data_IF_585154405932
#
_entry.id   IF_585154405932
#
_cell.length_a   1.000
_cell.length_b   1.000
_cell.length_c   1.000
_cell.angle_alpha   90.00
_cell.angle_beta   90.00
_cell.angle_gamma   90.00
#
_symmetry.space_group_name_H-M   'P 1'
#
loop_
_entity.id
_entity.type
_entity.pdbx_description
1 polymer ?
#
# COMPACT_ATOMS: atom_id res chain seq x y z
N UNK A 1 47.14 43.21 46.31
CA UNK A 1 47.45 42.01 46.45
C UNK A 1 47.61 41.21 45.48
N UNK A 2 48.83 40.49 45.37
CA UNK A 2 49.56 39.13 46.43
C UNK A 2 48.99 38.07 45.02
N UNK A 3 50.23 37.44 44.38
CA UNK A 3 50.34 36.21 44.53
C UNK A 3 49.62 35.14 42.72
N UNK A 4 50.74 34.83 42.10
CA UNK A 4 50.59 33.85 40.94
C UNK A 4 50.55 32.41 41.81
N UNK A 5 51.54 31.41 41.63
CA UNK A 5 50.84 30.73 39.67
C UNK A 5 51.03 29.73 39.98
N UNK A 6 50.91 28.69 38.28
CA UNK A 6 51.72 27.76 38.58
C UNK A 6 51.32 26.86 36.83
N UNK A 7 52.71 27.37 35.51
CA UNK A 7 52.29 26.21 34.49
C UNK A 7 52.78 25.14 34.88
N UNK A 8 53.49 23.58 33.94
CA UNK A 8 53.49 23.77 32.42
C UNK A 8 53.10 22.84 31.64
N UNK A 9 54.02 23.38 30.37
CA UNK A 9 54.27 22.33 29.24
C UNK A 9 54.29 21.08 28.99
N UNK A 10 53.73 20.60 27.80
CA UNK A 10 54.37 20.56 26.55
C UNK A 10 53.89 19.97 25.50
N UNK A 11 54.09 19.50 24.58
CA UNK A 11 55.53 20.11 23.40
C UNK A 11 55.07 19.78 21.60
N UNK A 12 56.27 20.73 20.95
CA UNK A 12 55.77 20.20 19.34
C UNK A 12 57.13 18.95 19.11
N UNK A 13 57.05 19.07 17.42
CA UNK A 13 58.19 18.63 16.95
C UNK A 13 58.56 17.07 16.62
N UNK A 14 58.69 16.92 15.39
CA UNK A 14 58.88 17.04 13.79
C UNK A 14 59.24 15.90 12.86
N UNK A 15 58.65 15.61 11.62
CA UNK A 15 59.99 15.40 10.72
C UNK A 15 60.64 13.74 9.93
N UNK A 16 59.97 13.31 9.05
CA UNK A 16 60.83 12.65 7.93
C UNK A 16 61.43 10.94 8.21
N UNK A 17 62.09 10.34 7.37
CA UNK A 17 61.36 9.60 6.52
C UNK A 17 62.50 8.83 5.70
N UNK A 18 61.63 8.25 4.54
CA UNK A 18 62.96 7.01 3.63
C UNK A 18 62.59 5.65 3.72
N UNK A 19 62.21 5.04 2.77
CA UNK A 19 62.73 3.86 2.17
C UNK A 19 62.92 2.61 2.43
N UNK A 20 62.84 1.46 2.46
CA UNK A 20 63.68 0.61 1.75
C UNK A 20 62.83 -0.53 0.93
N UNK A 21 63.18 -0.64 -0.21
CA UNK A 21 62.60 -1.45 -0.65
C UNK A 21 63.06 -2.95 -0.69
N UNK A 22 62.13 -4.45 -1.01
CA UNK A 22 62.22 -5.68 -1.30
C UNK A 22 61.37 -6.55 -2.06
N UNK A 23 61.58 -7.01 -2.91
CA UNK A 23 60.63 -7.33 -3.77
C UNK A 23 60.44 -8.94 -3.89
N UNK A 24 59.70 -9.54 -4.26
CA UNK A 24 59.56 -10.97 -4.74
C UNK A 24 58.88 -11.94 -3.99
N UNK A 25 57.79 -12.38 -4.41
CA UNK A 25 57.40 -14.25 -4.59
C UNK A 25 55.51 -13.53 -5.34
N UNK A 26 55.95 -14.13 -6.70
CA UNK A 26 54.66 -14.50 -7.41
C UNK A 26 54.00 -15.42 -7.34
N UNK A 27 52.32 -15.97 -6.90
CA UNK A 27 52.11 -16.99 -7.45
C UNK A 27 50.92 -16.57 -7.86
N UNK A 28 50.70 -16.42 -9.70
CA UNK A 28 49.46 -16.05 -9.97
C UNK A 28 48.39 -17.59 -10.21
N UNK A 29 46.98 -17.08 -10.46
CA UNK A 29 46.07 -17.97 -10.28
C UNK A 29 44.70 -18.21 -8.82
N UNK A 30 43.76 -19.03 -9.16
CA UNK A 30 42.68 -18.93 -8.07
C UNK A 30 41.72 -17.84 -7.71
N UNK A 31 42.48 -16.85 -6.93
CA UNK A 31 42.19 -15.99 -6.13
C UNK A 31 41.01 -15.27 -6.84
N UNK A 32 41.32 -15.00 -8.06
CA UNK A 32 39.92 -14.13 -9.19
C UNK A 32 38.55 -14.62 -8.93
N UNK A 33 38.72 -15.62 -9.27
CA UNK A 33 37.21 -16.91 -9.21
C UNK A 33 36.21 -16.64 -8.88
N UNK A 34 36.45 -16.73 -6.71
CA UNK A 34 36.05 -17.10 -6.39
C UNK A 34 34.49 -15.75 -5.92
N UNK A 35 35.58 -14.45 -6.09
CA UNK A 35 34.88 -13.03 -5.99
C UNK A 35 33.46 -12.78 -7.47
N UNK A 36 33.79 -13.69 -8.51
CA UNK A 36 32.50 -13.45 -9.50
C UNK A 36 31.45 -14.49 -8.74
N UNK A 37 31.92 -15.65 -8.34
CA UNK A 37 30.84 -16.10 -7.40
C UNK A 37 29.81 -16.18 -6.95
N UNK A 38 30.49 -15.36 -5.92
CA UNK A 38 29.47 -14.18 -4.96
C UNK A 38 28.50 -13.64 -5.24
N UNK A 39 28.66 -12.66 -6.38
CA UNK A 39 28.03 -11.98 -6.91
C UNK A 39 26.38 -12.05 -7.33
N UNK A 40 26.47 -13.36 -7.81
CA UNK A 40 25.58 -14.41 -8.10
C UNK A 40 24.34 -14.50 -7.77
N UNK A 41 24.35 -14.85 -6.26
CA UNK A 41 23.71 -15.13 -5.03
C UNK A 41 22.97 -14.29 -4.51
N UNK A 42 22.98 -12.97 -4.66
CA UNK A 42 22.43 -11.83 -4.59
C UNK A 42 21.27 -11.84 -5.08
N UNK A 43 20.53 -12.26 -6.33
CA UNK A 43 19.40 -11.75 -7.35
C UNK A 43 17.96 -12.86 -6.76
N UNK A 44 18.96 -14.18 -6.37
CA UNK A 44 17.91 -14.97 -5.77
C UNK A 44 17.00 -15.24 -4.66
N UNK A 45 17.36 -13.95 -3.99
CA UNK A 45 16.45 -13.93 -3.03
C UNK A 45 15.10 -13.13 -3.04
N UNK A 46 15.24 -12.57 -3.71
CA UNK A 46 14.08 -11.19 -4.40
C UNK A 46 12.62 -12.76 -4.72
N UNK A 47 12.86 -13.98 -5.60
CA UNK A 47 11.62 -14.85 -5.97
C UNK A 47 11.18 -15.13 -4.81
N UNK A 48 11.86 -15.51 -3.51
CA UNK A 48 11.75 -16.63 -2.43
C UNK A 48 10.79 -16.22 -1.52
N UNK A 49 10.03 -15.07 -1.47
CA UNK A 49 9.24 -14.39 -0.66
C UNK A 49 7.36 -14.37 -0.87
N UNK A 50 7.41 -14.19 -2.33
CA UNK A 50 6.36 -14.49 -3.47
C UNK A 50 6.13 -16.25 -3.26
N UNK A 51 7.12 -17.23 -3.16
CA UNK A 51 6.86 -18.38 -3.56
C UNK A 51 6.67 -19.38 -2.18
N UNK A 52 6.56 -18.34 -0.64
CA UNK A 52 6.60 -18.58 0.11
C UNK A 52 4.91 -18.82 0.31
N UNK A 53 4.64 -17.76 -0.53
CA UNK A 53 3.07 -17.53 0.00
C UNK A 53 2.50 -18.35 -0.97
N UNK A 54 2.49 -17.98 -2.37
CA UNK A 54 1.92 -19.12 -2.97
C UNK A 54 2.08 -20.57 -2.25
N UNK A 55 3.08 -20.89 -1.99
CA UNK A 55 3.26 -22.51 -0.96
C UNK A 55 2.12 -22.52 -0.20
N UNK A 56 1.82 -21.71 0.51
CA UNK A 56 0.61 -21.72 1.66
C UNK A 56 -0.54 -21.98 0.70
N UNK A 57 -0.62 -21.05 -0.20
CA UNK A 57 -2.17 -21.26 -1.07
C UNK A 57 -1.98 -22.45 -1.35
N UNK A 58 -0.89 -23.13 -2.10
CA UNK A 58 -1.02 -24.39 -2.64
C UNK A 58 -1.54 -25.16 -1.72
N UNK A 59 -0.88 -25.06 -0.36
CA UNK A 59 -1.24 -26.07 0.56
C UNK A 59 -2.86 -25.87 1.11
N UNK A 60 -3.17 -25.12 0.76
CA UNK A 60 -4.79 -24.97 1.46
C UNK A 60 -5.72 -24.70 0.64
N UNK A 61 -5.40 -24.85 -0.91
CA UNK A 61 -6.50 -25.30 -2.29
C UNK A 61 -7.10 -23.66 -2.65
N UNK A 62 -5.98 -21.93 -2.25
CA UNK A 62 -6.35 -20.73 -2.42
C UNK A 62 -6.19 -20.95 -3.82
N UNK A 63 -6.71 -20.19 -4.74
CA UNK A 63 -6.38 -19.92 -5.82
C UNK A 63 -5.52 -18.65 -5.72
N UNK A 64 -4.23 -19.26 -6.79
CA UNK A 64 -3.16 -17.87 -6.88
C UNK A 64 -3.70 -16.81 -7.59
N UNK A 65 -4.76 -16.48 -8.31
CA UNK A 65 -5.19 -15.61 -8.82
C UNK A 65 -5.43 -14.78 -8.12
N UNK A 66 -5.66 -14.60 -6.51
CA UNK A 66 -6.22 -13.67 -5.59
C UNK A 66 -5.00 -13.12 -5.03
N UNK A 67 -3.73 -13.07 -5.94
CA UNK A 67 -2.36 -12.04 -5.83
C UNK A 67 -2.46 -10.96 -7.02
N UNK A 68 -3.72 -11.51 -7.89
CA UNK A 68 -4.07 -10.07 -9.08
C UNK A 68 -4.12 -9.05 -8.75
N UNK A 69 -3.66 -7.83 -9.35
CA UNK A 69 -4.58 -6.39 -8.92
C UNK A 69 -6.00 -6.02 -9.30
N UNK A 70 -6.40 -7.08 -10.14
CA UNK A 70 -7.40 -7.25 -10.93
C UNK A 70 -8.63 -8.30 -10.18
N UNK A 71 -8.44 -9.18 -9.61
CA UNK A 71 -9.15 -10.33 -8.97
C UNK A 71 -10.21 -9.59 -7.57
N UNK A 72 -9.87 -8.48 -7.31
CA UNK A 72 -10.31 -7.91 -6.32
C UNK A 72 -11.18 -6.36 -6.41
N UNK A 73 -11.31 -6.31 -7.87
CA UNK A 73 -11.67 -4.94 -8.46
C UNK A 73 -13.08 -5.47 -8.22
N UNK A 74 -13.67 -4.16 -7.87
CA UNK A 74 -14.98 -4.08 -8.08
C UNK A 74 -15.66 -4.01 -9.40
N UNK A 75 -16.64 -5.19 -10.12
CA UNK A 75 -16.89 -5.37 -11.59
C UNK A 75 -17.30 -3.97 -12.16
N UNK A 76 -17.39 -4.19 -13.47
CA UNK A 76 -16.94 -3.09 -14.03
C UNK A 76 -18.48 -3.15 -14.79
N UNK A 77 -19.35 -4.66 -14.86
CA UNK A 77 -20.33 -4.92 -15.14
C UNK A 77 -21.65 -5.31 -15.05
N UNK A 78 -21.63 -4.40 -13.69
CA UNK A 78 -22.81 -4.37 -12.60
C UNK A 78 -23.01 -3.18 -12.04
N UNK A 79 -24.16 -2.79 -12.25
CA UNK A 79 -25.18 -1.68 -11.79
C UNK A 79 -25.20 -1.86 -10.09
N UNK A 80 -24.71 -0.65 -9.30
CA UNK A 80 -24.77 -1.17 -7.60
C UNK A 80 -25.33 0.12 -7.65
N UNK A 81 -25.77 0.00 -6.27
CA UNK A 81 -25.91 1.45 -5.07
C UNK A 81 -24.65 1.54 -3.99
N UNK A 82 -24.44 2.91 -4.07
CA UNK A 82 -23.83 3.37 -3.04
C UNK A 82 -23.67 4.41 -1.94
N UNK A 83 -24.10 3.87 -0.70
CA UNK A 83 -23.87 4.85 0.38
C UNK A 83 -22.80 5.16 0.83
N UNK A 84 -22.15 6.34 0.88
CA UNK A 84 -20.99 6.92 1.17
C UNK A 84 -21.14 7.84 2.62
N UNK A 85 -20.40 7.47 3.51
CA UNK A 85 -20.47 8.89 4.75
C UNK A 85 -19.43 9.07 4.76
N UNK A 86 -18.97 10.31 4.75
CA UNK A 86 -17.88 11.18 4.93
C UNK A 86 -17.87 11.99 6.10
N UNK A 87 -16.68 11.98 7.13
CA UNK A 87 -16.77 13.03 8.62
C UNK A 87 -15.70 13.65 7.94
N UNK A 88 -15.56 14.78 7.88
CA UNK A 88 -13.89 15.65 8.07
C UNK A 88 -14.24 17.07 8.82
N UNK A 89 -13.34 17.26 9.92
CA UNK A 89 -13.36 18.39 10.68
C UNK A 89 -14.75 18.59 11.53
N UNK A 90 -15.65 17.37 12.16
CA UNK A 90 -16.62 17.40 12.47
C UNK A 90 -17.80 17.35 11.95
N UNK A 91 -17.52 17.64 10.23
CA UNK A 91 -18.88 18.00 9.42
C UNK A 91 -19.04 16.49 8.96
N UNK A 92 -19.75 15.80 9.03
CA UNK A 92 -20.96 14.82 8.20
C UNK A 92 -21.20 15.23 7.39
N UNK A 93 -21.31 14.09 6.50
CA UNK A 93 -21.84 14.14 5.01
C UNK A 93 -21.94 13.02 4.67
N UNK A 94 -23.56 12.86 3.93
CA UNK A 94 -24.00 10.86 3.77
C UNK A 94 -24.48 11.74 2.08
N UNK A 95 -23.77 11.24 1.27
CA UNK A 95 -23.98 10.37 -0.20
C UNK A 95 -25.00 9.14 -0.61
N UNK A 96 -25.63 9.48 -1.23
CA UNK A 96 -26.47 8.29 -1.98
C UNK A 96 -25.91 8.34 -3.74
N UNK A 97 -25.52 7.50 -3.90
CA UNK A 97 -25.37 7.28 -5.76
C UNK A 97 -25.40 5.95 -6.20
N UNK A 98 -25.71 5.88 -7.94
CA UNK A 98 -26.07 4.62 -8.20
C UNK A 98 -25.04 4.32 -9.58
N UNK A 99 -24.05 3.48 -9.52
CA UNK A 99 -23.49 3.15 -10.93
C UNK A 99 -24.54 2.66 -11.90
N UNK A 100 -24.37 2.54 -12.61
CA UNK A 100 -25.34 1.62 -14.03
C UNK A 100 -24.09 2.09 -15.21
N UNK A 101 -23.12 0.67 -15.56
CA UNK A 101 -21.72 0.90 -16.20
C UNK A 101 -22.51 0.84 -18.02
N UNK A 102 -23.70 0.69 -17.86
CA UNK A 102 -24.40 0.44 -19.47
C UNK A 102 -24.59 2.16 -20.12
N UNK A 103 -24.43 2.95 -19.19
CA UNK A 103 -24.44 4.38 -19.34
C UNK A 103 -23.20 5.04 -20.02
N UNK A 104 -22.91 5.76 -21.17
CA UNK A 104 -21.89 6.79 -20.87
C UNK A 104 -21.28 7.14 -20.14
N UNK A 105 -19.68 6.89 -20.25
CA UNK A 105 -18.74 7.17 -18.68
C UNK A 105 -19.09 8.11 -17.91
N UNK A 106 -19.42 9.16 -18.73
CA UNK A 106 -19.64 10.88 -17.44
C UNK A 106 -20.79 10.84 -16.89
N UNK A 107 -21.70 9.59 -17.24
CA UNK A 107 -23.16 9.44 -16.76
C UNK A 107 -22.95 8.42 -16.00
N UNK A 108 -22.29 7.60 -15.85
CA UNK A 108 -22.32 5.98 -14.94
C UNK A 108 -22.78 6.19 -13.60
N UNK A 109 -22.09 7.35 -13.06
CA UNK A 109 -22.44 7.88 -11.87
C UNK A 109 -23.85 9.16 -11.53
N UNK A 110 -24.90 8.35 -10.87
CA UNK A 110 -26.58 8.86 -10.25
C UNK A 110 -26.03 9.58 -9.36
N UNK A 111 -26.09 10.35 -8.70
CA UNK A 111 -26.24 11.33 -7.37
C UNK A 111 -27.29 11.32 -7.09
N UNK A 112 -28.45 10.84 -6.08
CA UNK A 112 -29.49 10.49 -5.76
C UNK A 112 -29.74 11.96 -4.57
N UNK A 113 -29.01 11.72 -3.51
CA UNK A 113 -29.22 12.83 -2.55
C UNK A 113 -27.94 13.31 -1.61
N UNK A 114 -27.75 14.17 -1.22
CA UNK A 114 -26.64 14.61 -0.25
C UNK A 114 -27.46 14.84 0.99
N UNK A 115 -26.96 14.42 2.09
CA UNK A 115 -27.75 14.64 3.33
C UNK A 115 -29.10 14.78 3.32
N UNK A 116 -29.43 13.68 2.64
CA UNK A 116 -31.18 13.18 2.26
C UNK A 116 -32.11 14.31 1.45
N UNK A 117 -31.31 15.69 1.12
CA UNK A 117 -31.48 16.28 -0.13
C UNK A 117 -31.49 16.30 -1.68
N UNK A 118 -32.04 16.74 -2.14
CA UNK A 118 -31.87 16.48 -3.94
C UNK A 118 -30.12 17.40 -4.04
N UNK A 119 -29.27 16.74 -4.51
CA UNK A 119 -27.89 17.04 -5.13
C UNK A 119 -27.64 18.37 -5.34
N UNK A 120 -26.93 19.39 -5.57
CA UNK A 120 -26.51 20.43 -6.05
C UNK A 120 -25.70 19.93 -7.32
N UNK A 121 -25.31 20.86 -8.44
CA UNK A 121 -24.91 20.51 -9.63
C UNK A 121 -23.30 20.71 -9.11
N UNK A 122 -22.52 21.47 -8.35
CA UNK A 122 -21.50 21.47 -7.97
C UNK A 122 -20.94 20.05 -7.21
N UNK A 123 -21.96 19.24 -6.46
CA UNK A 123 -21.49 18.00 -5.46
C UNK A 123 -21.87 16.92 -6.43
N UNK A 124 -22.51 17.07 -7.49
CA UNK A 124 -22.64 16.11 -8.59
C UNK A 124 -21.37 15.99 -9.26
N UNK A 125 -21.03 16.98 -9.74
CA UNK A 125 -19.90 16.86 -10.85
C UNK A 125 -18.67 16.93 -9.93
N UNK A 126 -18.49 17.56 -7.99
CA UNK A 126 -17.24 16.92 -7.30
C UNK A 126 -17.36 15.01 -7.24
N UNK A 127 -18.73 14.90 -7.38
CA UNK A 127 -18.49 13.22 -6.40
C UNK A 127 -18.32 12.49 -8.11
N UNK A 128 -18.59 13.18 -9.21
CA UNK A 128 -18.09 12.51 -10.64
C UNK A 128 -16.63 12.45 -10.42
N UNK A 129 -15.91 13.45 -10.23
CA UNK A 129 -14.38 13.78 -10.52
C UNK A 129 -13.94 12.81 -9.44
N UNK A 130 -13.98 12.67 -8.75
CA UNK A 130 -13.98 11.38 -7.35
C UNK A 130 -13.22 10.24 -7.90
N UNK A 131 -14.89 9.98 -8.42
CA UNK A 131 -15.11 8.28 -8.92
C UNK A 131 -15.02 8.13 -10.08
N UNK A 132 -14.73 9.16 -11.12
CA UNK A 132 -14.05 8.89 -12.38
C UNK A 132 -12.23 8.14 -12.19
N UNK A 133 -11.22 8.56 -11.59
CA UNK A 133 -10.14 7.95 -11.96
C UNK A 133 -10.06 6.62 -11.92
N UNK A 134 -9.47 6.26 -12.94
CA UNK A 134 -9.41 4.63 -12.96
C UNK A 134 -8.80 3.66 -12.01
N UNK A 135 -9.21 3.05 -11.38
CA UNK A 135 -8.08 2.02 -10.67
C UNK A 135 -6.95 1.43 -11.08
N UNK A 136 -5.36 2.07 -10.52
CA UNK A 136 -4.61 2.11 -10.62
C UNK A 136 -3.86 0.74 -10.81
N UNK A 137 -3.56 -0.05 -11.84
CA UNK A 137 -3.16 -1.03 -12.17
C UNK A 137 -1.75 -1.16 -11.35
N UNK A 138 -1.47 -0.66 -10.19
CA UNK A 138 -0.41 -0.96 -9.38
C UNK A 138 0.17 -2.61 -9.41
N UNK A 139 1.29 -3.08 -9.21
CA UNK A 139 1.88 -3.93 -9.15
C UNK A 139 2.37 -4.06 -7.50
N UNK A 140 1.97 -5.66 -6.85
CA UNK A 140 3.05 -5.94 -5.70
C UNK A 140 4.48 -5.54 -5.73
N UNK A 141 5.25 -5.33 -4.79
CA UNK A 141 6.89 -5.76 -4.42
C UNK A 141 6.55 -7.30 -4.61
N UNK A 142 7.16 -8.18 -5.41
CA UNK A 142 7.07 -9.55 -5.02
C UNK A 142 8.54 -10.12 -3.85
N UNK A 143 9.04 -8.82 -3.76
CA UNK A 143 10.43 -9.03 -3.07
C UNK A 143 10.07 -8.96 -1.65
N UNK A 144 8.55 -8.58 -1.28
CA UNK A 144 7.92 -7.68 0.11
C UNK A 144 6.85 -8.86 0.17
N UNK A 145 6.70 -9.90 0.17
CA UNK A 145 5.30 -10.89 0.16
C UNK A 145 5.54 -11.23 1.76
N UNK A 146 4.99 -11.60 2.79
CA UNK A 146 5.22 -12.11 3.87
C UNK A 146 3.97 -13.19 4.37
N UNK A 147 3.61 -14.10 5.28
CA UNK A 147 2.64 -14.50 5.84
C UNK A 147 2.85 -13.95 7.15
N UNK A 148 1.83 -13.04 7.77
CA UNK A 148 1.89 -12.48 9.13
C UNK A 148 1.31 -13.24 10.34
N UNK A 149 0.32 -13.74 9.56
CA UNK A 149 -0.23 -15.07 10.68
C UNK A 149 -0.92 -15.90 10.01
N UNK A 150 -0.78 -17.21 10.48
CA UNK A 150 -1.47 -18.57 9.88
C UNK A 150 -2.11 -19.29 11.21
N UNK A 151 -3.77 -19.29 10.83
CA UNK A 151 -4.35 -20.04 11.92
C UNK A 151 -5.04 -21.11 11.35
N UNK A 152 -6.34 -21.50 12.04
CA UNK A 152 -7.03 -22.62 11.62
C UNK A 152 -8.15 -22.25 11.20
N UNK A 153 -8.37 -20.98 10.96
CA UNK A 153 -9.31 -20.21 10.44
C UNK A 153 -8.53 -19.51 9.20
N UNK A 154 -7.98 -18.83 9.36
CA UNK A 154 -7.53 -17.61 8.27
C UNK A 154 -6.03 -17.78 8.25
N UNK A 155 -5.25 -16.97 7.00
CA UNK A 155 -4.17 -17.05 6.46
C UNK A 155 -4.21 -15.34 6.39
N UNK A 156 -3.14 -14.88 6.84
CA UNK A 156 -3.10 -13.18 6.91
C UNK A 156 -1.51 -12.74 5.96
N UNK A 157 -1.99 -12.54 4.93
CA UNK A 157 -0.70 -12.29 3.98
C UNK A 157 -0.74 -10.58 4.02
N UNK A 158 0.54 -10.31 3.92
CA UNK A 158 1.12 -8.60 3.16
C UNK A 158 2.01 -8.78 2.30
N UNK A 159 2.12 -7.60 1.74
CA UNK A 159 2.87 -6.93 0.50
C UNK A 159 3.07 -5.52 0.36
N UNK A 160 4.40 -5.07 -0.20
CA UNK A 160 4.17 -3.19 -0.61
C UNK A 160 3.54 -3.07 -1.97
N UNK A 161 3.68 -2.35 -2.83
CA UNK A 161 3.02 -2.52 -3.67
C UNK A 161 4.58 -1.54 -4.64
N UNK A 162 5.05 -2.05 -5.64
CA UNK A 162 6.27 -1.32 -6.16
C UNK A 162 6.24 -0.13 -6.62
N UNK A 163 7.09 0.59 -6.26
CA UNK A 163 6.76 1.95 -5.96
C UNK A 163 6.81 2.54 -7.64
N UNK A 164 7.54 1.57 -8.56
CA UNK A 164 7.72 1.87 -10.31
C UNK A 164 6.19 1.85 -10.66
N UNK A 165 5.42 1.36 -10.14
CA UNK A 165 3.78 0.96 -10.64
C UNK A 165 2.72 1.96 -10.34
N UNK A 166 3.59 2.62 -9.68
CA UNK A 166 2.48 3.68 -8.64
C UNK A 166 2.86 5.13 -9.39
N UNK A 167 0.91 5.66 -9.77
CA UNK A 167 0.86 6.89 -10.00
C UNK A 167 1.20 7.93 -9.39
N UNK A 168 1.66 9.30 -9.95
CA UNK A 168 2.36 9.76 -9.20
C UNK A 168 1.46 10.60 -7.84
N UNK A 169 0.08 10.53 -8.31
CA UNK A 169 -0.73 11.16 -7.19
C UNK A 169 -1.10 10.12 -6.63
N UNK A 170 -0.34 8.88 -6.24
CA UNK A 170 -0.76 7.68 -5.02
C UNK A 170 1.36 7.31 -4.85
N UNK A 171 1.80 8.30 -4.60
CA UNK A 171 3.30 7.68 -4.92
C UNK A 171 3.47 7.85 -3.24
N UNK A 172 2.81 8.09 -2.49
CA UNK A 172 2.73 7.49 -1.30
C UNK A 172 2.33 6.48 -0.44
N UNK A 173 1.80 5.52 -1.29
CA UNK A 173 1.35 4.25 -1.33
C UNK A 173 2.64 3.13 -0.99
N UNK A 174 4.06 3.61 -1.30
CA UNK A 174 4.91 3.05 -1.04
C UNK A 174 5.71 3.03 0.26
N UNK A 175 5.04 3.95 0.87
CA UNK A 175 5.23 3.94 2.41
C UNK A 175 4.09 2.75 3.18
N UNK A 176 2.80 2.19 2.64
CA UNK A 176 2.66 1.66 2.93
C UNK A 176 2.73 0.29 2.78
N UNK A 177 1.76 -0.69 3.58
CA UNK A 177 1.49 -2.25 3.97
C UNK A 177 0.49 -2.32 3.47
N UNK A 178 0.19 -3.65 2.39
CA UNK A 178 -1.15 -4.30 1.74
C UNK A 178 -1.09 -5.24 2.80
N UNK A 179 -2.02 -5.67 3.46
CA UNK A 179 -2.81 -6.86 3.98
C UNK A 179 -3.90 -7.66 3.78
N UNK A 180 -3.98 -8.80 3.26
CA UNK A 180 -5.24 -9.70 3.01
C UNK A 180 -5.67 -10.49 3.77
N UNK A 181 -6.60 -10.58 4.34
CA UNK A 181 -7.08 -11.64 5.28
C UNK A 181 -7.92 -12.74 4.27
N UNK A 182 -7.38 -14.44 4.39
CA UNK A 182 -7.90 -15.11 3.78
C UNK A 182 -8.71 -15.95 4.80
N UNK A 183 -10.16 -16.27 4.30
CA UNK A 183 -10.34 -17.86 5.12
C UNK A 183 -10.57 -18.92 4.37
N UNK A 184 -9.46 -19.77 4.99
CA UNK A 184 -9.28 -21.18 5.07
C UNK A 184 -10.28 -22.46 4.80
N UNK A 185 -11.65 -22.13 5.41
CA UNK A 185 -12.51 -22.78 4.90
C UNK A 185 -13.55 -22.26 3.71
N UNK A 186 -13.80 -21.12 3.25
CA UNK A 186 -14.10 -21.00 2.24
C UNK A 186 -13.10 -21.02 1.25
N UNK A 187 -11.68 -20.32 1.55
CA UNK A 187 -10.70 -20.31 -0.16
C UNK A 187 -10.48 -19.12 0.03
N UNK A 188 -11.27 -17.87 0.50
CA UNK A 188 -11.80 -16.36 -0.08
C UNK A 188 -11.10 -15.25 0.42
N UNK A 189 -10.32 -14.36 -0.22
CA UNK A 189 -10.94 -13.08 0.73
C UNK A 189 -11.81 -12.44 1.20
N UNK A 190 -11.73 -12.50 2.35
CA UNK A 190 -12.76 -11.47 3.22
C UNK A 190 -12.29 -10.42 3.08
N UNK A 191 -11.59 -9.43 3.13
CA UNK A 191 -10.76 -8.12 3.78
C UNK A 191 -9.52 -7.70 3.17
N UNK A 192 -9.24 -6.96 2.45
CA UNK A 192 -8.01 -6.33 2.26
C UNK A 192 -7.85 -4.83 3.13
N UNK A 193 -6.39 -4.60 3.52
CA UNK A 193 -6.42 -3.33 4.44
C UNK A 193 -5.15 -2.45 3.94
N UNK A 194 -4.91 -1.44 3.78
CA UNK A 194 -4.02 -0.18 3.49
C UNK A 194 -3.28 -0.03 5.26
N UNK A 195 -2.32 -0.06 5.16
CA UNK A 195 -1.90 0.71 6.57
C UNK A 195 -0.74 1.51 6.60
N UNK A 196 -0.38 2.86 6.48
CA UNK A 196 1.23 3.63 6.91
C UNK A 196 2.12 2.93 7.53
N UNK A 197 3.20 1.97 7.40
CA UNK A 197 4.18 1.90 7.90
C UNK A 197 5.04 3.08 8.89
N UNK A 198 4.50 5.00 8.41
CA UNK A 198 5.17 6.05 8.75
C UNK A 198 4.61 6.78 8.79
N UNK A 199 4.50 7.96 8.76
CA UNK A 199 3.81 8.88 8.72
C UNK A 199 3.89 9.33 6.96
N UNK A 200 2.74 9.68 6.08
CA UNK A 200 2.87 9.89 4.45
C UNK A 200 2.68 10.94 4.16
N UNK A 201 3.33 11.68 3.28
CA UNK A 201 2.72 12.85 2.66
C UNK A 201 1.97 12.91 1.47
N UNK A 202 0.93 13.35 1.52
CA UNK A 202 -0.54 13.47 1.09
C UNK A 202 -0.94 14.77 0.17
N UNK A 203 0.12 14.83 -0.57
CA UNK A 203 0.18 16.34 -1.19
C UNK A 203 1.00 17.51 -0.12
N UNK A 204 -0.03 18.43 0.66
CA UNK A 204 -0.08 19.43 1.54
C UNK A 204 0.28 18.87 2.94
N UNK A 205 -0.53 17.33 2.80
CA UNK A 205 -1.03 16.98 4.01
C UNK A 205 -0.08 15.96 4.66
N UNK A 206 0.31 15.99 6.21
CA UNK A 206 1.39 14.73 6.58
C UNK A 206 0.27 13.75 7.05
N UNK A 207 -0.08 12.55 6.41
CA UNK A 207 -0.88 11.85 7.78
C UNK A 207 -0.43 10.79 8.64
N UNK A 208 -0.32 11.10 9.97
CA UNK A 208 0.13 10.13 11.16
C UNK A 208 -0.13 8.63 10.78
N UNK A 209 -1.70 8.69 10.99
CA UNK A 209 -2.61 7.29 10.78
C UNK A 209 -2.90 7.57 8.92
N UNK A 210 -3.23 6.44 8.11
CA UNK A 210 -3.81 6.44 6.86
C UNK A 210 -4.03 5.11 6.73
N UNK A 211 -5.39 4.44 7.22
CA UNK A 211 -6.04 3.12 6.99
C UNK A 211 -7.14 3.25 5.82
N UNK A 212 -7.05 1.86 5.20
CA UNK A 212 -8.02 1.68 4.37
C UNK A 212 -8.57 0.29 4.74
N UNK A 213 -9.77 -0.01 4.99
CA UNK A 213 -10.10 -1.26 5.28
C UNK A 213 -11.44 -1.44 4.00
N UNK A 214 -11.09 -3.04 3.26
CA UNK A 214 -12.06 -3.18 2.20
C UNK A 214 -12.66 -4.19 2.38
N UNK A 215 -14.18 -4.90 2.38
CA UNK A 215 -14.78 -5.82 2.46
C UNK A 215 -15.25 -6.38 1.99
N UNK A 216 -15.04 -7.84 1.42
CA UNK A 216 -15.27 -8.34 -0.06
C UNK A 216 -16.43 -9.91 0.29
N UNK A 217 -17.40 -9.72 -0.45
CA UNK A 217 -18.14 -11.10 -0.84
C UNK A 217 -17.58 -11.84 -2.17
N UNK A 218 -17.42 -13.17 -1.94
CA UNK A 218 -17.31 -14.17 -3.14
C UNK A 218 -18.85 -14.09 -3.93
N UNK A 219 -19.18 -13.82 -4.91
CA UNK A 219 -20.39 -14.22 -5.66
C UNK A 219 -20.18 -15.45 -6.48
N UNK A 220 -20.72 -16.86 -6.00
CA UNK A 220 -20.85 -17.83 -6.90
C UNK A 220 -21.07 -17.80 -8.04
N UNK A 221 -22.10 -17.54 -7.86
CA UNK A 221 -22.95 -17.11 -9.56
C UNK A 221 -21.85 -16.47 -10.84
N UNK A 222 -21.65 -15.25 -10.91
CA UNK A 222 -20.69 -14.16 -11.15
C UNK A 222 -19.21 -14.73 -11.27
N UNK A 223 -18.90 -15.81 -10.23
CA UNK A 223 -17.59 -16.67 -10.06
C UNK A 223 -16.56 -15.28 -9.98
N UNK A 224 -16.62 -13.94 -8.68
CA UNK A 224 -15.76 -13.12 -8.60
C UNK A 224 -16.52 -12.76 -7.42
N UNK A 225 -15.62 -11.70 -7.22
CA UNK A 225 -15.54 -10.91 -5.75
C UNK A 225 -16.55 -9.88 -5.74
N UNK A 226 -17.15 -8.91 -4.90
CA UNK A 226 -17.54 -8.06 -4.69
C UNK A 226 -17.06 -7.43 -3.88
N UNK A 227 -17.05 -5.79 -3.97
CA UNK A 227 -16.75 -5.17 -2.62
C UNK A 227 -17.94 -4.59 -2.11
N UNK A 228 -18.06 -5.00 -0.85
CA UNK A 228 -19.67 -4.79 0.16
C UNK A 228 -19.14 -3.60 1.35
N UNK A 229 -18.23 -3.39 1.82
CA UNK A 229 -17.80 -1.49 2.14
C UNK A 229 -15.96 -1.53 1.99
N UNK A 230 -16.02 0.02 1.45
CA UNK A 230 -14.73 0.51 2.30
C UNK A 230 -14.58 1.66 3.28
N UNK A 231 -13.49 1.40 4.16
CA UNK A 231 -13.63 2.32 5.16
C UNK A 231 -12.25 3.14 5.03
N UNK A 232 -12.03 4.49 5.59
CA UNK A 232 -10.80 5.23 5.49
C UNK A 232 -10.84 5.73 6.74
N UNK A 233 -9.52 5.55 7.39
CA UNK A 233 -9.20 6.40 8.97
C UNK A 233 -8.12 7.18 8.64
N UNK A 234 -8.17 8.60 8.67
CA UNK A 234 -7.36 9.18 8.06
C UNK A 234 -6.94 9.93 8.69
N UNK A 235 -5.67 10.20 9.92
CA UNK A 235 -6.00 11.55 10.57
C UNK A 235 -4.39 12.12 10.42
N UNK A 236 -4.78 13.22 10.11
CA UNK A 236 -3.92 14.40 9.10
C UNK A 236 -3.17 15.20 9.70
N UNK A 237 -2.64 16.13 9.29
CA UNK A 237 -1.81 17.17 10.04
C UNK A 237 -1.85 18.23 8.78
N UNK A 238 -2.26 19.40 9.11
CA UNK A 238 -2.05 20.90 7.77
C UNK A 238 -1.76 21.55 8.60
N UNK A 239 -0.22 22.51 8.71
CA UNK A 239 -0.13 24.24 9.26
C UNK A 239 -0.70 23.86 10.74
N UNK A 240 0.06 22.59 11.14
CA UNK A 240 0.37 22.35 12.61
C UNK A 240 -1.13 22.06 13.32
N UNK A 241 -2.15 21.94 12.12
CA UNK A 241 -3.63 21.47 13.25
C UNK A 241 -3.71 20.36 12.80
N UNK A 242 -4.62 19.08 13.57
CA UNK A 242 -4.58 17.96 13.02
C UNK A 242 -6.14 18.09 12.62
N UNK A 243 -6.43 16.98 11.69
CA UNK A 243 -7.87 16.58 11.74
C UNK A 243 -7.98 15.42 11.09
N UNK A 244 -9.24 14.62 12.01
CA UNK A 244 -9.34 13.76 11.55
C UNK A 244 -10.45 13.24 10.33
N UNK A 245 -10.21 12.33 9.05
CA UNK A 245 -10.55 12.16 8.16
C UNK A 245 -11.34 11.06 8.07
N UNK A 246 -12.66 10.60 8.07
CA UNK A 246 -13.39 9.00 8.33
C UNK A 246 -14.24 9.30 6.96
N UNK A 247 -13.74 7.86 5.99
CA UNK A 247 -15.08 7.65 5.15
C UNK A 247 -15.73 6.24 5.02
N UNK A 248 -16.67 6.25 4.91
CA UNK A 248 -17.57 4.83 5.12
C UNK A 248 -18.57 4.46 4.04
N UNK A 249 -18.11 4.04 3.08
CA UNK A 249 -18.85 3.67 1.73
C UNK A 249 -19.41 1.98 2.35
N UNK A 250 -20.61 1.76 1.51
CA UNK A 250 -21.67 -0.01 1.49
C UNK A 250 -22.12 0.11 0.12
N UNK A 251 -21.64 -0.60 -0.13
CA UNK A 251 -22.19 -0.95 -1.75
C UNK A 251 -23.19 -2.46 -1.71
N UNK A 252 -24.32 -2.10 -2.39
CA UNK A 252 -25.57 -2.90 -2.39
C UNK A 252 -26.32 -3.03 -3.90
N UNK A 253 -27.15 -3.95 -4.11
CA UNK A 253 -28.59 -3.71 -5.23
C UNK A 253 -27.47 -4.10 -6.43
N UNK A 254 -26.29 -5.04 -6.40
CA UNK A 254 -25.93 -5.44 -7.74
C UNK A 254 -26.50 -6.27 -8.70
N UNK A 255 -26.80 -5.23 -9.73
CA UNK A 255 -27.08 -6.25 -10.98
C UNK A 255 -26.52 -6.21 -12.40
N UNK A 256 -26.71 -7.34 -12.57
CA UNK A 256 -26.00 -7.31 -14.03
C UNK A 256 -26.67 -6.33 -15.39
N UNK A 257 -25.64 -5.54 -15.91
CA UNK A 257 -25.78 -4.62 -17.18
C UNK A 257 -25.26 -5.67 -18.73
#
# INVERSE_FOLDING_TARGET
MIVAPKTPTDQKKHFNNIDKMKNRLQVPGIKQVVALSLLVTSTLTVSAQKSVVLDAFSKYGIDASLLEPTTLQQPTDYAYDLKATSTAAGKQTVTMAQYDPSKPAEERWTVVSVNGQSPSRGEVNSFRKEHAKPASSSRADDASYKIDKETADYLLISYKQDPTSLPKDASFMKDCRMYMTINLKTKKAEQSQVLNEKPVKIKMLTAEKFEIMVKYNWNSEAKRYFTVSEALDMQAKFLGQTANVETASAYSNFAKK
#
